data_IF_661582840485
#
_entry.id   IF_661582840485
#
_cell.length_a   1.000
_cell.length_b   1.000
_cell.length_c   1.000
_cell.angle_alpha   90.00
_cell.angle_beta   90.00
_cell.angle_gamma   90.00
#
_symmetry.space_group_name_H-M   'P 1'
#
loop_
_entity.id
_entity.type
_entity.pdbx_description
1 polymer ?
#
# COMPACT_ATOMS: atom_id res chain seq x y z
N UNK A 1 -20.16 -7.06 13.31
CA UNK A 1 -19.08 -7.44 14.14
C UNK A 1 -18.33 -6.02 14.44
N UNK A 2 -17.94 -5.79 16.21
CA UNK A 2 -17.95 -4.36 16.75
C UNK A 2 -16.28 -4.72 17.01
N UNK A 3 -15.62 -4.50 16.34
CA UNK A 3 -13.84 -4.36 16.66
C UNK A 3 -13.95 -3.50 17.84
N UNK A 4 -13.38 -3.62 19.02
CA UNK A 4 -13.02 -3.29 20.28
C UNK A 4 -11.62 -2.41 19.80
N UNK A 5 -11.49 -1.32 19.21
CA UNK A 5 -10.14 -0.41 19.06
C UNK A 5 -9.31 -0.42 20.43
N UNK A 6 -8.51 -1.39 21.31
CA UNK A 6 -7.51 -0.94 21.83
C UNK A 6 -6.67 0.63 21.72
N UNK A 7 -6.68 1.45 22.08
CA UNK A 7 -5.91 2.62 21.62
C UNK A 7 -4.59 2.16 21.70
N UNK A 8 -3.82 2.61 20.15
CA UNK A 8 -2.57 2.33 20.28
C UNK A 8 -1.64 3.07 21.30
N UNK A 9 -0.67 2.40 21.97
CA UNK A 9 -0.20 3.22 22.73
C UNK A 9 1.11 3.96 22.25
N UNK A 10 0.99 4.90 21.71
CA UNK A 10 2.27 5.98 21.39
C UNK A 10 2.96 6.19 22.60
N UNK A 11 4.63 6.23 22.43
CA UNK A 11 4.76 6.77 23.93
C UNK A 11 4.95 8.09 23.27
N UNK A 12 4.98 9.09 24.51
CA UNK A 12 5.32 10.54 25.01
C UNK A 12 6.25 11.25 23.55
N UNK A 13 6.01 12.43 23.30
CA UNK A 13 6.71 13.22 22.30
C UNK A 13 8.33 12.78 22.58
N UNK A 14 8.31 13.52 24.07
CA UNK A 14 10.02 13.40 24.22
C UNK A 14 10.79 12.15 24.52
N UNK A 15 10.03 11.05 24.49
CA UNK A 15 10.41 9.85 24.76
C UNK A 15 10.64 9.28 22.83
N UNK A 16 10.04 9.83 21.89
CA UNK A 16 10.13 9.62 20.48
C UNK A 16 11.67 9.96 20.00
N UNK A 17 11.57 11.89 20.74
CA UNK A 17 12.42 12.70 20.48
C UNK A 17 13.73 12.05 20.59
N UNK A 18 14.36 11.79 22.11
CA UNK A 18 14.97 10.79 22.53
C UNK A 18 15.16 9.70 21.93
N UNK A 19 14.22 8.71 21.67
CA UNK A 19 14.91 7.71 20.66
C UNK A 19 15.13 8.19 19.26
N UNK A 20 14.67 9.21 18.39
CA UNK A 20 15.05 9.44 17.37
C UNK A 20 15.98 10.09 17.25
N UNK A 21 16.88 10.64 18.61
CA UNK A 21 18.24 11.02 18.37
C UNK A 21 19.52 9.77 18.81
N UNK A 22 18.60 9.09 19.69
CA UNK A 22 20.18 8.55 20.64
C UNK A 22 20.35 6.90 20.01
N UNK A 23 18.74 6.06 18.99
CA UNK A 23 18.58 5.36 18.95
C UNK A 23 17.56 4.96 17.67
N UNK A 24 18.07 5.62 16.10
CA UNK A 24 17.31 6.30 15.33
C UNK A 24 16.81 4.47 14.39
N UNK A 25 17.67 3.22 14.60
CA UNK A 25 17.01 1.94 14.45
C UNK A 25 15.84 1.86 15.49
N UNK A 26 15.95 1.55 16.52
CA UNK A 26 14.73 1.34 17.16
C UNK A 26 13.69 2.13 17.16
N UNK A 27 14.05 3.55 16.61
CA UNK A 27 12.64 4.10 16.43
C UNK A 27 12.07 3.63 14.99
N UNK A 28 12.86 3.77 14.19
CA UNK A 28 12.31 2.50 12.90
C UNK A 28 11.36 1.01 13.45
N UNK A 29 11.46 0.86 14.18
CA UNK A 29 11.23 -1.03 14.70
C UNK A 29 9.82 -0.25 15.39
N UNK A 30 9.78 1.03 16.11
CA UNK A 30 8.93 1.47 16.42
C UNK A 30 7.97 1.40 15.59
N UNK A 31 8.11 2.46 14.85
CA UNK A 31 7.06 2.92 13.31
C UNK A 31 6.84 1.39 13.06
N UNK A 32 7.35 0.93 12.41
CA UNK A 32 7.12 -0.55 11.83
C UNK A 32 6.10 -1.35 12.90
N UNK A 33 6.46 -1.74 14.17
CA UNK A 33 5.56 -2.70 15.42
C UNK A 33 4.34 -1.70 15.20
N UNK A 34 4.16 -0.26 15.08
CA UNK A 34 2.74 0.44 15.25
C UNK A 34 1.64 -0.01 13.90
N UNK A 35 2.47 0.07 12.74
CA UNK A 35 2.26 0.12 11.90
C UNK A 35 1.39 -1.36 11.74
N UNK A 36 1.99 -2.29 11.89
CA UNK A 36 1.41 -3.80 11.65
C UNK A 36 0.43 -4.03 12.88
N UNK A 37 0.48 -3.53 13.77
CA UNK A 37 -0.83 -3.82 14.76
C UNK A 37 -1.91 -3.05 14.10
N UNK A 38 -1.70 -1.32 13.68
CA UNK A 38 -2.83 -1.34 13.02
C UNK A 38 -3.42 -1.72 12.02
N UNK A 39 -2.72 -2.46 11.10
CA UNK A 39 -2.91 -3.68 9.84
C UNK A 39 -3.68 -4.74 10.86
N UNK A 40 -3.04 -5.39 11.31
CA UNK A 40 -3.56 -6.66 12.03
C UNK A 40 -4.68 -6.56 12.72
N UNK A 41 -4.72 -5.25 13.04
CA UNK A 41 -6.80 -4.77 13.58
C UNK A 41 -7.80 -4.56 12.78
N UNK A 42 -6.89 -4.67 11.04
CA UNK A 42 -8.00 -4.41 10.34
C UNK A 42 -8.75 -6.02 10.02
N UNK A 43 -10.03 -5.26 9.10
CA UNK A 43 -10.90 -6.47 8.94
C UNK A 43 -9.15 -7.35 7.81
N UNK A 44 -9.56 -8.81 7.59
CA UNK A 44 -8.82 -9.98 6.88
C UNK A 44 -8.86 -9.08 5.34
N UNK A 45 -9.94 -9.00 4.73
CA UNK A 45 -9.85 -8.54 3.30
C UNK A 45 -9.33 -6.93 3.04
N UNK A 46 -8.62 -6.44 4.35
CA UNK A 46 -8.52 -4.80 4.26
C UNK A 46 -6.89 -5.12 4.54
N UNK A 47 -6.63 -6.01 5.04
CA UNK A 47 -4.79 -5.66 5.40
C UNK A 47 -3.98 -6.17 4.33
N UNK A 48 -4.36 -6.39 3.11
CA UNK A 48 -3.22 -6.30 2.04
C UNK A 48 -3.48 -5.36 0.98
N UNK A 49 -4.28 -4.69 1.05
CA UNK A 49 -4.55 -3.05 0.58
C UNK A 49 -3.60 -2.33 1.46
N UNK A 50 -3.69 -2.32 3.07
CA UNK A 50 -3.17 -1.60 3.99
C UNK A 50 -1.78 -1.78 3.79
N UNK A 51 -1.40 -2.97 3.61
CA UNK A 51 -0.24 -3.29 3.39
C UNK A 51 0.88 -2.84 2.17
N UNK A 52 -0.05 -2.85 1.13
CA UNK A 52 0.28 -2.36 0.20
C UNK A 52 0.60 -0.66 0.05
N UNK A 53 -0.11 -0.21 1.04
CA UNK A 53 -0.15 1.16 1.18
C UNK A 53 1.10 1.51 2.11
N UNK A 54 1.14 0.94 3.17
CA UNK A 54 2.57 1.39 3.95
C UNK A 54 3.58 1.34 2.91
N UNK A 55 3.71 0.13 2.10
CA UNK A 55 4.64 0.04 1.49
C UNK A 55 5.23 1.00 0.38
N UNK A 56 3.93 1.64 0.03
CA UNK A 56 3.93 2.73 -0.92
C UNK A 56 4.42 4.05 -0.30
N UNK A 57 3.93 4.12 0.94
CA UNK A 57 4.38 5.09 2.20
C UNK A 57 5.93 4.89 2.31
N UNK A 58 6.33 3.91 2.44
CA UNK A 58 8.26 3.81 2.45
C UNK A 58 8.85 3.95 1.69
N UNK A 59 8.29 3.32 0.36
CA UNK A 59 9.09 3.91 -1.01
C UNK A 59 8.91 5.76 -0.89
N UNK A 60 8.06 5.73 -0.63
CA UNK A 60 7.61 7.78 -1.03
C UNK A 60 8.60 8.51 0.14
N UNK A 61 8.93 8.18 1.38
CA UNK A 61 9.47 8.70 2.65
C UNK A 61 10.65 8.20 1.77
N UNK A 62 11.22 6.91 1.61
CA UNK A 62 12.82 6.66 1.10
C UNK A 62 13.49 7.81 0.14
N UNK A 63 12.82 8.74 -0.43
CA UNK A 63 13.28 9.43 -1.81
C UNK A 63 12.96 11.04 -0.83
N UNK A 64 12.55 11.43 0.12
CA UNK A 64 12.75 12.23 1.14
C UNK A 64 14.32 12.48 1.00
N UNK A 65 14.50 13.79 1.34
CA UNK A 65 15.84 14.58 1.09
C UNK A 65 15.96 14.76 3.13
N UNK A 66 14.61 15.19 3.50
CA UNK A 66 15.12 15.30 4.69
C UNK A 66 13.55 14.95 5.83
N UNK A 67 13.32 15.66 7.02
CA UNK A 67 12.21 15.37 8.05
C UNK A 67 11.25 16.15 7.54
N UNK A 68 11.68 17.83 7.16
CA UNK A 68 10.45 18.59 6.88
C UNK A 68 9.63 17.93 5.44
N UNK A 69 10.45 17.66 4.47
CA UNK A 69 10.07 17.09 3.04
C UNK A 69 9.00 16.05 3.23
N UNK A 70 9.59 15.18 4.01
CA UNK A 70 8.83 13.65 4.59
C UNK A 70 7.25 14.25 5.30
N UNK A 71 7.55 15.00 6.04
CA UNK A 71 5.91 15.72 6.87
C UNK A 71 5.21 16.12 5.80
N UNK A 72 5.33 16.88 4.88
CA UNK A 72 5.05 17.53 3.74
C UNK A 72 4.48 16.36 2.77
N UNK A 73 5.02 15.63 2.54
CA UNK A 73 5.02 14.33 1.21
C UNK A 73 4.05 12.94 2.00
N UNK A 74 3.88 12.80 3.50
CA UNK A 74 2.81 12.31 4.33
C UNK A 74 1.52 13.17 4.23
N UNK A 75 1.82 14.32 4.20
CA UNK A 75 0.45 15.24 4.52
C UNK A 75 -0.22 15.05 3.35
N UNK A 76 0.35 15.51 2.11
CA UNK A 76 -0.35 14.89 0.63
C UNK A 76 -0.91 13.82 0.58
N UNK A 77 -0.05 12.68 1.16
CA UNK A 77 -0.68 11.13 1.26
C UNK A 77 -2.40 11.36 1.78
N UNK A 78 -1.81 11.50 3.25
CA UNK A 78 -3.38 11.90 3.80
C UNK A 78 -4.15 12.19 2.97
N UNK A 79 -4.22 13.67 2.78
CA UNK A 79 -4.83 14.19 1.96
C UNK A 79 -5.65 13.28 0.84
N UNK A 80 -5.26 12.72 0.20
CA UNK A 80 -5.51 12.19 -1.36
C UNK A 80 -6.04 10.74 -0.64
N UNK A 81 -5.99 10.45 0.40
CA UNK A 81 -7.57 9.53 0.84
C UNK A 81 -8.48 9.82 1.52
N UNK A 82 -8.00 10.58 1.92
CA UNK A 82 -9.30 11.94 2.84
C UNK A 82 -10.20 12.09 1.64
N UNK A 83 -10.00 12.79 0.58
CA UNK A 83 -10.57 12.76 -0.72
C UNK A 83 -10.83 11.64 -1.40
N UNK A 84 -10.63 11.09 -1.91
CA UNK A 84 -11.03 9.55 -2.52
C UNK A 84 -12.65 8.89 -1.15
N UNK A 85 -11.83 9.24 0.17
CA UNK A 85 -13.33 8.66 0.99
C UNK A 85 -14.27 9.39 1.23
N UNK A 86 -13.92 10.85 1.29
CA UNK A 86 -15.01 12.37 0.80
C UNK A 86 -15.48 11.59 -0.59
N UNK A 87 -15.29 11.67 -1.71
CA UNK A 87 -15.91 10.83 -3.26
C UNK A 87 -16.90 10.21 -3.13
N UNK A 88 -15.76 9.04 -2.49
CA UNK A 88 -17.21 7.50 -2.09
C UNK A 88 -18.12 7.89 -1.02
N UNK A 89 -18.21 8.35 0.10
CA UNK A 89 -19.10 9.01 0.10
C UNK A 89 -20.27 9.99 -0.07
N UNK A 90 -19.88 10.57 -0.81
CA UNK A 90 -20.39 11.81 -1.82
C UNK A 90 -21.29 10.79 -3.09
N UNK A 91 -20.75 10.43 -3.58
CA UNK A 91 -20.57 9.62 -4.44
C UNK A 91 -21.27 7.89 -4.77
N UNK A 92 -21.56 7.38 -4.41
CA UNK A 92 -21.51 5.81 -3.66
C UNK A 92 -21.53 4.82 -4.97
N UNK A 93 -22.29 5.77 -6.18
CA UNK A 93 -22.46 5.02 -7.26
C UNK A 93 -21.37 5.21 -8.93
N UNK A 94 -20.29 6.10 -8.40
CA UNK A 94 -19.60 6.22 -9.18
C UNK A 94 -18.49 5.70 -8.97
N UNK A 95 -18.09 5.21 -7.91
CA UNK A 95 -16.79 4.00 -7.65
C UNK A 95 -16.73 2.73 -8.63
N UNK A 96 -18.15 2.05 -8.71
CA UNK A 96 -18.13 1.17 -9.55
C UNK A 96 -17.89 1.00 -11.24
N UNK A 97 -18.36 2.54 -11.22
CA UNK A 97 -17.78 2.32 -12.73
C UNK A 97 -16.43 2.87 -12.88
N UNK A 98 -15.30 3.37 -12.17
CA UNK A 98 -14.01 3.19 -12.42
C UNK A 98 -12.71 1.75 -11.92
N UNK A 99 -13.77 1.14 -11.58
CA UNK A 99 -13.17 -0.04 -11.04
C UNK A 99 -13.17 -1.03 -12.47
N UNK A 100 -14.31 -1.06 -12.80
CA UNK A 100 -14.43 -1.83 -14.18
C UNK A 100 -13.53 -1.24 -15.78
N UNK A 101 -13.59 -0.24 -15.47
CA UNK A 101 -12.68 0.65 -16.29
C UNK A 101 -11.35 0.30 -16.41
N UNK A 102 -10.85 0.30 -15.14
CA UNK A 102 -9.60 -0.58 -15.24
C UNK A 102 -9.07 -1.65 -15.36
N UNK A 103 -10.40 -3.13 -14.96
CA UNK A 103 -10.65 -4.01 -15.58
C UNK A 103 -10.58 -4.04 -17.39
N UNK A 104 -11.36 -3.50 -17.67
CA UNK A 104 -11.57 -2.98 -19.47
C UNK A 104 -10.35 -3.13 -19.88
N UNK A 105 -9.33 -2.16 -19.67
CA UNK A 105 -7.97 -1.94 -19.88
C UNK A 105 -6.70 -2.83 -20.00
N UNK A 106 -6.85 -3.91 -18.97
CA UNK A 106 -5.84 -4.82 -18.93
C UNK A 106 -5.76 -5.93 -20.03
N UNK A 107 -4.67 -5.39 -20.44
CA UNK A 107 -3.98 -6.59 -22.00
C UNK A 107 -3.28 -7.46 -20.90
N UNK A 108 -3.83 -8.88 -21.18
CA UNK A 108 -3.20 -9.87 -20.40
C UNK A 108 -1.75 -9.78 -21.07
N UNK A 109 -0.97 -9.97 -19.99
CA UNK A 109 0.94 -10.32 -20.83
C UNK A 109 1.35 -11.66 -21.33
N UNK A 110 0.77 -11.43 -22.44
CA UNK A 110 1.22 -13.49 -22.85
C UNK A 110 2.42 -13.48 -23.06
N UNK A 111 3.49 -14.25 -22.50
CA UNK A 111 4.39 -14.74 -22.12
C UNK A 111 4.62 -15.81 -23.75
N UNK A 112 5.48 -15.23 -24.48
CA UNK A 112 6.23 -16.10 -25.87
C UNK A 112 6.66 -17.40 -24.79
N UNK A 113 5.81 -18.81 -24.76
CA UNK A 113 6.84 -19.77 -24.80
C UNK A 113 5.60 -20.79 -26.01
N UNK A 114 5.70 -21.10 -27.21
CA UNK A 114 6.63 -22.11 -27.50
C UNK A 114 7.39 -21.65 -28.27
N UNK A 115 8.79 -22.19 -28.37
CA UNK A 115 9.87 -22.16 -29.25
C UNK A 115 9.60 -23.75 -30.05
N UNK A 116 10.08 -24.37 -31.42
CA UNK A 116 10.23 -25.04 -32.03
C UNK A 116 10.32 -26.52 -31.34
N UNK A 117 10.14 -27.76 -31.96
CA UNK A 117 10.39 -28.64 -32.20
C UNK A 117 9.33 -29.60 -33.36
N UNK A 118 9.41 -29.29 -34.80
CA UNK A 118 10.15 -30.73 -35.50
C UNK A 118 9.47 -31.90 -35.39
N UNK A 119 8.93 -32.60 -36.54
CA UNK A 119 9.26 -33.66 -37.20
C UNK A 119 8.46 -34.00 -38.42
N UNK A 120 8.81 -34.20 -39.75
CA UNK A 120 8.08 -34.47 -40.75
C UNK A 120 7.04 -35.67 -40.77
N UNK A 121 6.55 -35.69 -41.74
CA UNK A 121 5.50 -36.76 -42.67
C UNK A 121 5.75 -36.80 -43.88
N UNK A 122 6.71 -37.83 -44.85
CA UNK A 122 5.96 -37.79 -45.76
C UNK A 122 5.18 -38.51 -46.39
N UNK A 123 4.88 -38.65 -48.06
CA UNK A 123 3.70 -39.17 -48.90
C UNK A 123 2.46 -39.04 -48.95
N UNK A 124 2.55 -38.97 -50.33
CA UNK A 124 1.38 -39.59 -51.33
C UNK A 124 0.23 -38.70 -51.72
N UNK A 125 0.46 -38.16 -53.32
CA UNK A 125 0.19 -38.86 -54.34
C UNK A 125 0.65 -37.94 -55.72
#
# INVERSE_FOLDING_TARGET
>A
MTTSSSPLKVPKFDELMALAKNDPSEFDRLKQSLCDQVISAASGDMQPRLRAQQSHIDRVVARCKNPIHTNVVLMNELQKQVMKFREVLSNPSATVQAEQETLDNVVAFRRNAEAEEDKGTKDEK
#
